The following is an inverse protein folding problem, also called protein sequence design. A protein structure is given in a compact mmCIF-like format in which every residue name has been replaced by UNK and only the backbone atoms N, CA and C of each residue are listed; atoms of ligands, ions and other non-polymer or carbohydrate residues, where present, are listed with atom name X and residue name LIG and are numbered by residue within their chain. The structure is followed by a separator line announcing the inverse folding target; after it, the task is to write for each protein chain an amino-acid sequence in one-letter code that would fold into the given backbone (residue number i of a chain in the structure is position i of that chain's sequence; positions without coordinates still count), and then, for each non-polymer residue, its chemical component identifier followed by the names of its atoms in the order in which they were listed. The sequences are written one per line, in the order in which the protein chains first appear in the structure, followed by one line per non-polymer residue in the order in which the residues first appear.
data_IF_177769481946
#
_entry.id   IF_177769481946
#
_cell.length_a   1.000
_cell.length_b   1.000
_cell.length_c   1.000
_cell.angle_alpha   90.00
_cell.angle_beta   90.00
_cell.angle_gamma   90.00
#
_symmetry.space_group_name_H-M   'P 1'
#
loop_
_entity.id
_entity.type
_entity.pdbx_description
1 polymer ?
#
# COMPACT_ATOMS: atom_id res chain seq x y z
N UNK A 1 -9.44 9.45 12.02
CA UNK A 1 -7.97 9.93 11.87
C UNK A 1 -7.18 8.56 10.42
N UNK A 2 -6.70 9.10 9.77
CA UNK A 2 -6.01 8.25 8.74
C UNK A 2 -4.30 8.19 9.53
N UNK A 3 -4.63 6.76 9.00
CA UNK A 3 -3.13 6.26 9.62
C UNK A 3 -2.35 4.69 8.16
N UNK A 4 -1.49 5.05 8.45
CA UNK A 4 -0.70 3.69 7.42
C UNK A 4 0.24 2.81 8.17
N UNK A 5 0.26 1.45 7.70
CA UNK A 5 1.62 0.64 8.47
C UNK A 5 1.97 -0.16 7.03
N UNK A 6 3.21 0.14 7.07
CA UNK A 6 4.21 -0.10 5.77
C UNK A 6 4.51 -1.25 6.35
N UNK A 7 5.14 -2.56 5.61
CA UNK A 7 6.43 -3.27 5.45
C UNK A 7 6.97 -3.17 3.99
N UNK A 8 8.05 -2.74 3.68
CA UNK A 8 8.49 -2.48 2.58
C UNK A 8 10.22 -3.26 2.15
N UNK A 9 10.54 -3.33 1.13
CA UNK A 9 11.43 -3.64 0.98
C UNK A 9 13.04 -3.08 1.51
N UNK A 10 12.87 -1.63 1.90
CA UNK A 10 13.51 -0.53 2.50
C UNK A 10 14.24 -1.39 3.79
N UNK A 11 13.09 -1.97 4.66
CA UNK A 11 13.10 -2.22 6.01
C UNK A 11 12.77 -3.57 6.60
N UNK A 12 12.54 -4.67 5.78
CA UNK A 12 12.18 -6.04 5.89
C UNK A 12 12.75 -6.89 4.67
N UNK A 13 13.73 -7.63 4.90
CA UNK A 13 13.87 -8.64 4.00
C UNK A 13 12.89 -9.96 3.18
N UNK A 14 13.31 -10.17 2.02
CA UNK A 14 12.45 -11.09 1.01
C UNK A 14 10.86 -12.20 1.94
N UNK A 15 12.07 -12.40 2.72
CA UNK A 15 11.11 -13.87 3.29
C UNK A 15 10.25 -13.00 4.43
N UNK A 16 10.50 -11.87 5.32
CA UNK A 16 9.74 -11.65 6.27
C UNK A 16 8.62 -10.65 5.51
N UNK A 17 8.46 -10.14 4.18
CA UNK A 17 7.79 -10.13 2.99
C UNK A 17 6.99 -10.91 2.60
N UNK A 18 7.44 -12.09 2.35
CA UNK A 18 6.37 -12.69 2.43
C UNK A 18 5.44 -13.19 3.31
N UNK A 19 5.84 -13.01 4.41
CA UNK A 19 4.96 -13.48 6.12
C UNK A 19 3.73 -12.49 5.85
N UNK A 20 3.97 -11.19 5.47
CA UNK A 20 3.33 -10.44 5.25
C UNK A 20 2.21 -10.24 4.15
N UNK A 21 2.36 -10.78 3.27
CA UNK A 21 1.81 -11.03 1.72
C UNK A 21 0.27 -11.30 2.17
N UNK A 22 -0.56 -10.40 1.05
CA UNK A 22 -1.91 -10.47 1.69
C UNK A 22 -2.36 -10.68 -0.05
N UNK A 23 -3.04 -11.88 -0.04
CA UNK A 23 -3.70 -12.36 -1.44
C UNK A 23 -4.88 -11.59 -1.09
N UNK A 24 -5.41 -11.01 -2.70
CA UNK A 24 -6.41 -10.44 -2.76
C UNK A 24 -8.03 -10.87 -2.39
N UNK A 25 -7.65 -12.01 -2.25
CA UNK A 25 -9.47 -13.20 -1.72
C UNK A 25 -9.56 -12.95 -0.11
N UNK A 26 -8.36 -12.34 0.08
CA UNK A 26 -7.80 -12.10 2.20
C UNK A 26 -8.27 -10.87 2.54
N UNK A 27 -8.32 -9.62 1.44
CA UNK A 27 -9.01 -8.03 2.15
C UNK A 27 -10.13 -8.28 2.36
N UNK A 28 -11.34 -8.34 2.23
CA UNK A 28 -12.20 -8.12 2.89
C UNK A 28 -12.46 -8.78 4.58
N UNK A 29 -11.77 -10.10 4.28
CA UNK A 29 -11.80 -10.50 5.27
C UNK A 29 -10.85 -10.16 6.87
N UNK A 30 -9.86 -9.47 6.20
CA UNK A 30 -8.92 -8.74 7.41
C UNK A 30 -9.79 -6.90 7.55
N UNK A 31 -10.68 -6.67 6.45
CA UNK A 31 -11.36 -5.62 6.77
C UNK A 31 -11.94 -5.77 7.61
N UNK A 32 -13.31 -7.10 8.00
CA UNK A 32 -14.06 -7.25 8.71
C UNK A 32 -13.57 -7.64 10.01
N UNK A 33 -12.25 -8.00 9.92
CA UNK A 33 -11.95 -8.81 11.28
C UNK A 33 -11.39 -7.28 12.54
N UNK A 34 -10.23 -6.11 10.99
CA UNK A 34 -10.32 -5.31 12.16
C UNK A 34 -11.27 -4.32 12.71
N UNK A 35 -12.34 -4.40 11.55
CA UNK A 35 -14.09 -3.28 12.08
C UNK A 35 -14.32 -3.76 13.56
N UNK A 36 -14.75 -5.00 13.32
CA UNK A 36 -15.19 -5.91 14.81
C UNK A 36 -14.13 -5.33 15.71
N UNK A 37 -12.59 -4.93 15.93
CA UNK A 37 -12.08 -4.43 16.94
C UNK A 37 -11.81 -2.77 17.45
N UNK A 38 -12.17 -2.09 15.86
CA UNK A 38 -12.37 -0.59 16.00
C UNK A 38 -13.12 -0.59 14.95
N UNK A 39 -13.70 1.12 15.36
CA UNK A 39 -14.25 1.49 14.01
C UNK A 39 -13.76 1.63 13.13
N UNK A 40 -13.28 1.18 11.71
CA UNK A 40 -12.84 1.79 10.47
C UNK A 40 -13.82 2.36 9.61
N UNK A 41 -13.87 3.71 8.80
CA UNK A 41 -14.55 4.07 8.14
C UNK A 41 -13.63 3.82 6.63
N UNK A 42 -12.64 3.12 6.65
CA UNK A 42 -12.22 3.25 5.63
C UNK A 42 -10.81 2.15 5.72
N UNK A 43 -10.34 1.08 4.39
CA UNK A 43 -9.67 0.56 4.71
C UNK A 43 -9.01 0.17 3.01
N UNK A 44 -7.65 0.38 2.87
CA UNK A 44 -7.07 0.58 1.89
C UNK A 44 -6.04 -0.50 1.73
N UNK A 45 -5.46 -1.60 0.77
CA UNK A 45 -4.62 -2.35 1.02
C UNK A 45 -4.24 -2.97 -0.71
N UNK A 46 -2.67 -2.39 -0.33
CA UNK A 46 -1.78 -2.79 -1.39
C UNK A 46 -0.82 -3.75 -0.91
N UNK A 47 -0.36 -4.94 -1.72
CA UNK A 47 0.21 -5.98 -1.53
C UNK A 47 0.61 -6.40 -2.46
N UNK A 48 2.38 -6.24 -2.56
CA UNK A 48 3.07 -6.78 -4.03
C UNK A 48 4.49 -7.77 -3.26
N UNK A 49 5.49 -8.09 -3.77
CA UNK A 49 6.35 -8.76 -3.45
C UNK A 49 7.31 -8.03 -3.11
N UNK A 50 7.33 -6.43 -3.30
CA UNK A 50 7.93 -5.26 -2.47
C UNK A 50 7.51 -4.58 -1.27
N UNK A 51 6.25 -4.69 -1.28
CA UNK A 51 5.37 -4.20 0.19
C UNK A 51 4.40 -4.50 0.68
N UNK A 52 3.92 -4.86 1.49
CA UNK A 52 2.44 -4.72 1.81
C UNK A 52 2.55 -3.46 2.79
N UNK A 53 0.99 -2.71 2.46
CA UNK A 53 0.47 -1.51 3.18
C UNK A 53 -0.59 -1.30 2.88
N UNK A 54 -0.97 -1.27 4.91
CA UNK A 54 -2.48 -0.79 5.15
C UNK A 54 -3.14 0.82 5.33
N UNK A 55 -3.30 0.88 4.23
CA UNK A 55 -3.94 2.46 5.36
C UNK A 55 -5.41 2.89 5.06
N UNK A 56 -5.52 3.00 6.85
CA UNK A 56 -7.17 3.11 6.79
C UNK A 56 -7.04 4.38 8.25
N UNK A 57 -8.64 4.57 7.48
CA UNK A 57 -9.38 5.75 8.29
C UNK A 57 -10.40 5.28 9.73
N UNK A 58 -10.25 5.74 10.86
CA UNK A 58 -11.33 5.41 12.15
C UNK A 58 -11.86 6.92 12.19
N UNK A 59 -12.66 6.36 12.90
CA UNK A 59 -13.51 7.71 13.63
C UNK A 59 -12.82 8.29 14.44
N UNK A 60 -12.18 7.63 15.55
CA UNK A 60 -11.78 8.55 16.48
C UNK A 60 -11.14 9.53 16.45
N UNK A 61 -10.92 10.28 17.86
CA UNK A 61 -9.83 11.49 17.28
C UNK A 61 -8.44 11.22 17.82
N UNK A 62 -7.93 12.21 18.08
CA UNK A 62 -6.25 11.60 18.64
C UNK A 62 -5.85 10.60 19.73
N UNK A 63 -6.78 10.49 20.46
CA UNK A 63 -6.72 9.94 21.96
C UNK A 63 -6.60 8.44 21.86
N UNK A 64 -7.34 7.71 20.34
CA UNK A 64 -7.48 6.66 20.42
C UNK A 64 -5.99 5.87 19.16
N UNK A 65 -5.21 6.57 18.54
CA UNK A 65 -4.39 6.31 17.30
C UNK A 65 -3.51 5.07 17.85
N UNK A 66 -2.90 4.73 19.20
CA UNK A 66 -2.43 3.70 19.27
C UNK A 66 -2.97 2.51 19.56
N UNK A 67 -3.95 2.62 19.79
CA UNK A 67 -5.31 1.50 19.85
C UNK A 67 -5.50 1.12 18.43
N UNK A 68 -5.97 1.92 17.36
CA UNK A 68 -6.00 1.62 16.23
C UNK A 68 -4.77 0.96 15.37
N UNK A 69 -3.55 1.58 15.51
CA UNK A 69 -2.24 0.99 15.03
C UNK A 69 -2.38 -0.35 15.46
N UNK A 70 -2.52 -0.84 16.84
CA UNK A 70 -2.10 -1.96 17.76
C UNK A 70 -3.37 -3.19 17.62
N UNK A 71 -4.59 -2.50 16.91
CA UNK A 71 -5.56 -3.94 16.71
C UNK A 71 -5.34 -4.08 14.77
N UNK A 72 -4.80 -3.01 14.08
CA UNK A 72 -4.61 -3.11 12.70
C UNK A 72 -3.35 -4.52 12.96
N UNK A 73 -2.16 -4.21 13.78
CA UNK A 73 -0.69 -4.89 13.81
C UNK A 73 -1.53 -6.56 14.39
N UNK A 74 -2.00 -6.35 15.55
CA UNK A 74 -2.77 -7.84 16.07
C UNK A 74 -3.39 -8.49 15.63
N UNK A 75 -4.09 -7.85 14.73
CA UNK A 75 -5.25 -8.68 13.46
C UNK A 75 -4.34 -9.18 12.58
N UNK A 76 -3.31 -8.20 12.01
CA UNK A 76 -2.22 -8.96 10.97
C UNK A 76 -1.78 -10.54 11.55
N UNK A 77 -1.11 -10.40 12.42
CA UNK A 77 -0.26 -11.03 13.73
C UNK A 77 -0.90 -12.27 14.04
N UNK A 78 -2.10 -12.14 14.28
CA UNK A 78 -2.83 -13.77 14.09
C UNK A 78 -3.26 -14.42 13.03
N UNK A 79 -3.32 -13.69 11.55
CA UNK A 79 -3.69 -14.46 10.37
C UNK A 79 -2.66 -14.46 9.49
N UNK A 80 -1.17 -14.35 9.74
CA UNK A 80 0.00 -14.09 9.33
C UNK A 80 0.51 -15.11 10.20
N UNK A 81 0.30 -15.07 11.50
CA UNK A 81 1.26 -16.05 12.57
C UNK A 81 2.59 -15.65 12.71
N UNK A 82 3.00 -14.20 13.12
CA UNK A 82 4.06 -13.49 13.71
C UNK A 82 3.88 -13.08 14.62
N UNK A 83 5.14 -13.36 15.19
CA UNK A 83 5.73 -13.00 16.47
C UNK A 83 5.91 -11.36 17.08
N UNK A 84 6.01 -10.68 17.86
CA UNK A 84 6.78 -9.71 18.36
C UNK A 84 8.26 -9.21 17.65
N UNK A 85 8.53 -9.97 17.08
CA UNK A 85 10.28 -9.93 17.15
C UNK A 85 10.43 -9.51 15.55
N UNK A 86 8.61 -9.11 14.94
CA UNK A 86 8.78 -8.70 13.38
C UNK A 86 8.33 -7.43 13.72
N UNK A 87 8.17 -6.50 14.93
CA UNK A 87 7.75 -5.44 14.69
C UNK A 87 8.88 -4.18 14.39
N UNK A 88 9.67 -4.43 13.99
CA UNK A 88 11.18 -3.57 13.70
C UNK A 88 10.84 -3.66 12.15
N UNK A 89 9.92 -4.61 11.58
CA UNK A 89 9.94 -4.35 10.16
C UNK A 89 8.56 -3.66 9.88
N UNK A 90 7.97 -2.95 10.87
CA UNK A 90 6.50 -2.46 10.71
C UNK A 90 6.77 -0.62 10.89
N UNK A 91 6.40 -0.26 9.74
CA UNK A 91 6.28 1.29 9.91
C UNK A 91 5.07 1.57 10.11
N UNK A 92 5.15 2.74 10.94
CA UNK A 92 3.67 3.53 11.02
C UNK A 92 3.58 4.83 10.52
N UNK A 93 2.76 5.19 10.00
CA UNK A 93 2.42 7.15 9.32
C UNK A 93 1.13 7.55 9.60
N UNK A 94 1.16 8.50 10.29
CA UNK A 94 -0.22 8.97 10.81
C UNK A 94 -0.24 10.28 10.23
N UNK A 95 -1.85 10.79 9.86
CA UNK A 95 -1.89 12.20 9.27
C UNK A 95 -1.90 12.14 8.03
N UNK A 96 -2.83 12.95 7.48
CA UNK A 96 -3.48 13.13 5.96
C UNK A 96 -2.47 13.73 4.91
N UNK A 97 -1.44 14.59 5.44
CA UNK A 97 -0.49 15.15 4.99
C UNK A 97 0.47 14.26 4.42
N UNK A 98 1.26 13.38 5.64
CA UNK A 98 2.64 12.68 5.65
C UNK A 98 2.16 11.40 4.43
N UNK A 99 0.72 10.48 5.03
CA UNK A 99 0.16 9.55 3.87
C UNK A 99 0.04 9.58 2.77
N UNK A 100 -0.57 10.90 2.05
CA UNK A 100 -0.87 11.29 1.16
C UNK A 100 0.39 11.97 0.37
N UNK A 101 1.75 12.35 0.92
CA UNK A 101 2.90 12.26 0.61
C UNK A 101 3.79 10.81 -0.02
N UNK A 102 3.57 9.88 0.95
CA UNK A 102 4.33 8.78 0.74
C UNK A 102 3.20 7.96 -0.37
N UNK A 103 1.96 8.39 -0.74
CA UNK A 103 0.73 7.66 -1.49
C UNK A 103 1.57 7.86 -2.55
N UNK A 104 1.70 9.40 -2.76
CA UNK A 104 1.97 10.42 -4.45
C UNK A 104 3.29 9.41 -4.93
N UNK A 105 4.34 9.67 -3.68
CA UNK A 105 5.59 8.78 -4.01
C UNK A 105 5.72 8.17 -4.63
N UNK A 106 4.61 6.87 -4.05
CA UNK A 106 4.82 5.64 -4.43
C UNK A 106 3.90 5.04 -5.79
N UNK A 107 3.36 6.07 -6.05
CA UNK A 107 2.21 6.12 -7.48
C UNK A 107 2.88 6.58 -8.24
N UNK A 108 4.50 7.54 -8.36
CA UNK A 108 5.30 8.23 -9.05
C UNK A 108 6.11 7.25 -9.30
N UNK A 109 6.43 6.28 -8.59
CA UNK A 109 7.13 5.41 -8.93
C UNK A 109 8.65 5.48 -8.09
N UNK A 110 8.62 6.58 -7.16
CA UNK A 110 9.68 6.87 -6.43
C UNK A 110 10.15 6.18 -5.02
N UNK A 111 8.97 5.48 -4.43
CA UNK A 111 9.21 4.48 -3.75
C UNK A 111 9.61 2.88 -4.43
N UNK A 112 9.80 2.67 -5.44
CA UNK A 112 9.77 1.42 -5.90
C UNK A 112 11.51 0.67 -5.89
N UNK A 113 11.38 -0.30 -6.02
CA UNK A 113 12.93 -0.95 -6.00
C UNK A 113 13.68 -0.31 -7.61
N UNK A 114 12.64 0.20 -8.35
CA UNK A 114 13.47 0.62 -9.85
C UNK A 114 12.76 1.76 -10.05
N UNK A 115 13.33 2.75 -9.74
CA UNK A 115 12.48 3.99 -9.79
C UNK A 115 11.70 4.71 -11.23
N UNK A 116 10.78 5.30 -11.19
CA UNK A 116 9.94 5.05 -12.13
C UNK A 116 8.94 4.01 -12.95
N UNK A 117 9.36 2.24 -12.32
CA UNK A 117 8.77 1.50 -12.79
C UNK A 117 7.10 1.83 -12.89
N UNK A 118 6.66 1.34 -13.87
CA UNK A 118 5.31 1.70 -14.44
C UNK A 118 4.14 0.46 -13.48
N UNK A 119 4.54 -0.77 -13.24
CA UNK A 119 4.26 -1.83 -12.57
C UNK A 119 3.09 -1.37 -11.02
N UNK A 120 3.89 -0.18 -10.59
CA UNK A 120 3.13 0.39 -9.11
C UNK A 120 1.57 0.86 -9.37
N UNK A 121 1.92 1.61 -10.96
CA UNK A 121 0.60 2.16 -10.80
C UNK A 121 -0.27 1.01 -11.11
N UNK A 122 -0.49 0.41 -11.91
CA UNK A 122 -1.32 -1.06 -12.31
C UNK A 122 -1.92 -1.80 -11.09
N UNK A 123 -0.35 -1.68 -10.20
CA UNK A 123 -1.05 -2.74 -8.83
C UNK A 123 -1.90 -1.97 -7.97
N UNK A 124 -1.94 -0.66 -7.68
CA UNK A 124 -2.59 0.56 -6.70
C UNK A 124 -3.90 0.32 -7.66
N UNK A 125 -4.36 0.55 -8.75
CA UNK A 125 -5.57 0.27 -9.35
C UNK A 125 -5.97 -0.85 -9.19
N UNK A 126 -5.34 -2.24 -9.26
CA UNK A 126 -5.65 -3.13 -9.31
C UNK A 126 -6.56 -3.83 -7.60
N UNK A 127 -5.71 -2.93 -6.66
CA UNK A 127 -6.08 -3.06 -5.05
C UNK A 127 -7.13 -2.28 -5.00
N UNK A 128 -7.18 -0.82 -5.43
CA UNK A 128 -8.30 0.05 -5.53
C UNK A 128 -9.41 -0.77 -5.75
N UNK A 129 -9.56 -1.62 -7.27
CA UNK A 129 -11.05 -2.17 -7.54
C UNK A 129 -11.42 -3.09 -7.10
N UNK A 130 -10.51 -4.01 -6.26
CA UNK A 130 -10.76 -4.92 -5.22
C UNK A 130 -11.24 -4.53 -3.69
N UNK A 131 -10.66 -3.01 -3.00
CA UNK A 131 -11.49 -2.56 -2.38
C UNK A 131 -12.35 -1.83 -2.23
N UNK A 132 -12.93 -1.41 -3.69
CA UNK A 132 -13.84 -1.00 -4.02
C UNK A 132 -15.39 -1.56 -4.27
N UNK A 133 -14.76 -3.08 -4.66
CA UNK A 133 -15.83 -3.88 -4.84
C UNK A 133 -16.54 -4.84 -3.94
N UNK A 134 -15.56 -4.48 -2.56
CA UNK A 134 -15.92 -5.16 -1.23
C UNK A 134 -16.04 -3.92 -0.21
N UNK A 135 -16.96 -2.57 -0.67
CA UNK A 135 -17.18 -1.74 -0.10
C UNK A 135 -16.11 -1.35 0.97
N UNK A 136 -14.94 -1.26 1.00
CA UNK A 136 -13.63 -1.23 2.09
C UNK A 136 -13.42 0.17 1.81
N UNK A 137 -13.89 1.07 1.04
CA UNK A 137 -13.05 2.75 0.78
C UNK A 137 -14.10 3.70 1.48
N UNK A 138 -13.53 4.39 2.39
CA UNK A 138 -14.12 5.65 2.63
C UNK A 138 -13.78 6.82 1.61
N UNK A 139 -14.70 7.63 1.69
CA UNK A 139 -14.49 9.10 0.40
C UNK A 139 -13.38 9.52 0.40
N UNK A 140 -12.79 9.64 1.92
CA UNK A 140 -11.27 10.23 1.93
C UNK A 140 -10.03 9.47 1.54
N UNK A 141 -10.38 8.27 1.58
CA UNK A 141 -9.23 7.48 0.97
C UNK A 141 -9.70 6.92 -0.41
N UNK A 142 -10.99 7.00 -0.82
CA UNK A 142 -10.96 7.00 -1.88
C UNK A 142 -10.44 8.25 -3.51
N UNK A 143 -11.09 9.24 -2.94
CA UNK A 143 -10.12 10.50 -2.95
C UNK A 143 -8.67 10.64 -2.99
N UNK A 144 -8.15 10.24 -1.96
CA UNK A 144 -6.57 10.59 -1.89
C UNK A 144 -6.28 9.47 -2.72
N UNK A 145 -6.55 8.27 -3.17
CA UNK A 145 -5.71 7.37 -4.50
C UNK A 145 -6.55 8.07 -5.56
N UNK A 146 -7.38 8.29 -5.91
CA UNK A 146 -7.15 9.26 -6.99
C UNK A 146 -6.59 10.22 -7.62
N UNK A 147 -6.54 11.13 -6.50
CA UNK A 147 -5.51 12.56 -6.98
C UNK A 147 -4.18 11.44 -6.75
N UNK A 148 -3.81 10.63 -5.93
CA UNK A 148 -2.43 10.10 -6.44
C UNK A 148 -2.50 9.74 -7.77
N UNK A 149 -3.43 8.50 -8.51
CA UNK A 149 -3.05 8.74 -9.83
C UNK A 149 -3.50 9.43 -11.08
N UNK A 150 -4.02 10.67 -10.47
CA UNK A 150 -3.81 11.79 -11.18
C UNK A 150 -2.87 12.59 -11.46
N UNK A 151 -1.83 12.65 -10.13
CA UNK A 151 -0.40 13.44 -10.27
C UNK A 151 0.42 12.38 -10.79
N UNK A 152 -0.04 10.84 -10.80
CA UNK A 152 1.14 9.93 -11.32
C UNK A 152 1.14 9.95 -12.60
N UNK A 153 -0.23 10.14 -13.34
CA UNK A 153 -0.23 9.86 -14.96
C UNK A 153 0.30 12.09 -15.12
N UNK A 154 0.22 12.67 -14.52
CA UNK A 154 1.02 13.80 -14.86
C UNK A 154 2.18 13.96 -14.95
N UNK A 155 3.10 13.88 -13.83
CA UNK A 155 4.63 13.32 -13.47
C UNK A 155 4.95 12.57 -15.27
N UNK A 156 4.47 11.37 -15.44
CA UNK A 156 4.72 10.65 -16.34
C UNK A 156 5.09 11.44 -17.35
N UNK A 157 3.78 11.99 -17.70
CA UNK A 157 3.53 12.54 -18.98
C UNK A 157 4.67 13.95 -19.23
N UNK A 158 4.51 14.80 -17.84
CA UNK A 158 5.29 16.27 -18.08
C UNK A 158 7.11 16.14 -17.63
N UNK A 159 7.57 14.92 -17.21
CA UNK A 159 9.24 14.54 -16.93
C UNK A 159 9.49 13.47 -17.43
N UNK A 160 11.05 12.99 -17.55
CA UNK A 160 11.44 11.59 -17.64
C UNK A 160 11.49 10.67 -16.41
N UNK A 161 10.47 10.92 -15.96
CA UNK A 161 10.81 9.78 -14.75
C UNK A 161 11.05 8.53 -15.17
N UNK A 162 10.65 8.09 -16.09
CA UNK A 162 9.86 6.61 -16.50
C UNK A 162 11.28 5.89 -18.01
N UNK A 163 12.21 7.35 -17.94
CA UNK A 163 12.97 6.65 -18.86
C UNK A 163 14.30 6.25 -18.74
N UNK A 164 14.60 6.15 -17.36
CA UNK A 164 15.36 5.30 -16.99
C UNK A 164 15.11 3.88 -16.62
N UNK A 165 14.36 3.40 -16.54
CA UNK A 165 13.59 2.46 -16.54
C UNK A 165 13.73 1.03 -16.87
N UNK A 166 15.13 0.52 -16.89
CA UNK A 166 15.65 -0.80 -17.81
C UNK A 166 14.54 -2.22 -18.13
N UNK A 167 13.55 -1.87 -17.22
CA UNK A 167 12.58 -2.85 -18.15
C UNK A 167 11.98 -2.43 -18.79
N UNK A 168 11.29 -0.94 -19.75
CA UNK A 168 11.34 -0.66 -20.90
C UNK A 168 12.04 -0.38 -21.69
N UNK A 169 13.08 -0.22 -21.86
CA UNK A 169 14.44 -0.59 -22.63
C UNK A 169 15.05 -1.51 -22.73
N UNK A 170 14.79 -2.49 -22.16
CA UNK A 170 15.33 -3.83 -22.51
C UNK A 170 14.63 -4.21 -23.44
N UNK A 171 15.05 -4.64 -25.21
CA UNK A 171 14.33 -4.96 -26.16
C UNK A 171 13.80 -6.75 -25.85
N UNK A 172 12.75 -7.14 -26.19
CA UNK A 172 12.05 -8.06 -25.93
C UNK A 172 13.05 -9.24 -26.28
N UNK A 173 13.04 -10.35 -25.67
CA UNK A 173 13.70 -11.52 -26.19
C UNK A 173 13.16 -11.61 -27.52
N UNK A 174 11.67 -11.39 -27.90
CA UNK A 174 11.22 -11.64 -29.10
C UNK A 174 12.06 -10.43 -30.59
N UNK A 175 11.98 -9.37 -29.76
CA UNK A 175 12.68 -8.32 -30.65
C UNK A 175 14.06 -8.64 -31.27
N UNK A 176 14.64 -9.23 -30.55
CA UNK A 176 16.40 -9.98 -31.15
C UNK A 176 16.18 -11.23 -31.79
N UNK A 177 14.92 -11.33 -32.25
CA UNK A 177 14.92 -12.96 -33.08
C UNK A 177 14.39 -12.41 -34.73
N UNK A 178 14.38 -10.76 -34.97
CA UNK A 178 14.24 -10.60 -36.13
C UNK A 178 15.43 -9.85 -36.54
#
# INVERSE_FOLDING_TARGET
MLGLISINYKIAPLKIRELFYIYPDEYEKIFKLINKRISLKGLFIISTCNRTELYFETEDSQKNQNKAFHSVIMTLGKLKKFNDGLRPYIKKKQGSSEISEHLFRLSSGLESMIIGEFQIVDQIKGAYNICKKNNMLSSAIERMIQKCLEASKFIRTNTEIDKGCLLYTSPSPRDLLK
#
